data_IF_046474702448
#
_entry.id   IF_046474702448
#
_cell.length_a   1.000
_cell.length_b   1.000
_cell.length_c   1.000
_cell.angle_alpha   90.00
_cell.angle_beta   90.00
_cell.angle_gamma   90.00
#
_symmetry.space_group_name_H-M   'P 1'
#
loop_
_entity.id
_entity.type
_entity.pdbx_description
1 polymer ?
#
# COMPACT_ATOMS: atom_id res chain seq x y z
N UNK A 1 8.07 -6.71 -18.32
CA UNK A 1 8.74 -6.08 -17.72
C UNK A 1 8.61 -5.86 -15.89
N UNK A 2 9.07 -5.85 -14.61
CA UNK A 2 8.87 -5.84 -13.58
C UNK A 2 8.94 -4.21 -13.50
N UNK A 3 7.78 -4.09 -12.42
CA UNK A 3 7.70 -2.54 -12.03
C UNK A 3 7.92 -2.57 -10.57
N UNK A 4 8.61 -1.67 -10.23
CA UNK A 4 9.21 -1.79 -8.77
C UNK A 4 8.76 -0.30 -7.76
N UNK A 5 7.99 -0.60 -6.65
CA UNK A 5 7.55 0.63 -6.33
C UNK A 5 7.73 0.95 -4.91
N UNK A 6 8.12 2.39 -4.49
CA UNK A 6 7.81 2.32 -2.75
C UNK A 6 6.55 3.58 -2.50
N UNK A 7 5.91 2.43 -1.70
CA UNK A 7 4.59 3.38 -1.36
C UNK A 7 4.61 4.04 0.09
N UNK A 8 4.79 5.46 0.30
CA UNK A 8 4.32 5.82 1.45
C UNK A 8 3.08 6.35 2.00
N UNK A 9 2.97 5.92 3.25
CA UNK A 9 1.45 5.80 3.76
C UNK A 9 1.35 6.78 5.33
N UNK A 10 0.39 7.68 5.28
CA UNK A 10 0.07 8.54 6.51
C UNK A 10 -1.07 8.26 6.69
N UNK A 11 -1.56 7.81 8.19
CA UNK A 11 -2.85 7.72 8.90
C UNK A 11 -3.17 9.11 8.93
N UNK A 12 -4.66 9.06 9.22
CA UNK A 12 -5.38 10.28 9.87
C UNK A 12 -5.04 10.35 11.58
N UNK A 13 -5.01 11.42 12.39
CA UNK A 13 -4.83 11.40 13.62
C UNK A 13 -5.77 10.22 14.32
N UNK A 14 -5.03 8.64 15.24
CA UNK A 14 -5.50 7.95 16.20
C UNK A 14 -6.03 6.84 15.16
N UNK A 15 -5.70 6.85 13.89
CA UNK A 15 -5.88 5.68 13.00
C UNK A 15 -4.78 4.67 12.60
N UNK A 16 -3.78 4.78 13.38
CA UNK A 16 -2.92 4.11 12.96
C UNK A 16 -2.67 2.72 12.71
N UNK A 17 -3.50 1.90 14.01
CA UNK A 17 -4.18 0.48 14.20
C UNK A 17 -4.92 0.26 12.92
N UNK A 18 -5.93 1.28 12.41
CA UNK A 18 -6.94 1.26 11.47
C UNK A 18 -6.13 1.25 9.89
N UNK A 19 -4.97 2.04 9.59
CA UNK A 19 -4.16 1.80 8.53
C UNK A 19 -3.43 0.48 8.04
N UNK A 20 -2.76 -0.06 9.52
CA UNK A 20 -2.62 -1.55 9.43
C UNK A 20 -2.84 -2.28 9.22
N UNK A 21 -4.74 -2.35 9.81
CA UNK A 21 -5.37 -3.46 9.76
C UNK A 21 -6.31 -3.84 7.71
N UNK A 22 -6.09 -2.17 7.68
CA UNK A 22 -6.31 -1.99 5.94
C UNK A 22 -5.23 -2.29 5.18
N UNK A 23 -4.12 -2.05 5.63
CA UNK A 23 -2.84 -2.41 4.36
C UNK A 23 -2.53 -4.38 4.27
N UNK A 24 -2.93 -4.28 6.13
CA UNK A 24 -2.94 -6.14 6.25
C UNK A 24 -3.84 -6.50 4.97
N UNK A 25 -5.07 -6.29 4.97
CA UNK A 25 -6.25 -6.60 4.31
C UNK A 25 -5.82 -6.67 2.69
N UNK A 26 -5.39 -5.87 2.52
CA UNK A 26 -4.83 -5.37 0.82
C UNK A 26 -4.36 -5.80 0.33
N UNK A 27 -2.75 -5.92 1.35
CA UNK A 27 -1.31 -6.64 0.32
C UNK A 27 -1.82 -7.98 0.13
N UNK A 28 -2.78 -8.82 1.12
CA UNK A 28 -3.14 -10.01 0.90
C UNK A 28 -3.54 -10.31 -0.25
N UNK A 29 -4.05 -9.27 -1.30
CA UNK A 29 -4.62 -9.73 -2.34
C UNK A 29 -3.48 -9.79 -3.16
N UNK A 30 -2.40 -8.71 -3.12
CA UNK A 30 -1.31 -8.55 -4.41
C UNK A 30 -0.24 -9.78 -5.14
N UNK A 31 -0.65 -11.08 -4.17
CA UNK A 31 -0.02 -11.95 -4.99
C UNK A 31 -0.89 -13.02 -5.87
N UNK A 32 -2.19 -12.45 -5.93
CA UNK A 32 -3.04 -12.97 -6.87
C UNK A 32 -3.26 -12.38 -7.67
N UNK A 33 -2.27 -11.15 -8.03
CA UNK A 33 -2.64 -10.58 -9.51
C UNK A 33 -0.98 -10.22 -10.00
N UNK A 34 -0.31 -11.19 -9.88
CA UNK A 34 1.16 -11.36 -10.12
C UNK A 34 2.39 -10.09 -9.64
N UNK A 35 1.60 -9.55 -8.19
CA UNK A 35 2.31 -8.28 -7.80
C UNK A 35 3.67 -9.36 -6.56
N UNK A 36 4.25 -9.11 -5.51
CA UNK A 36 5.49 -9.67 -4.42
C UNK A 36 5.28 -8.31 -3.66
N UNK A 37 4.76 -8.22 -2.56
CA UNK A 37 5.46 -7.47 -1.27
C UNK A 37 6.92 -7.82 -1.25
N UNK A 38 7.68 -6.55 -1.23
CA UNK A 38 9.28 -7.02 -1.40
C UNK A 38 9.68 -6.84 0.64
N UNK A 39 9.01 -5.71 0.80
CA UNK A 39 9.23 -4.93 2.24
C UNK A 39 8.43 -4.37 2.44
N UNK A 40 7.85 -4.35 3.86
CA UNK A 40 7.31 -3.30 4.56
C UNK A 40 8.10 -2.74 5.53
N UNK A 41 7.81 -1.62 6.08
CA UNK A 41 8.60 -1.25 7.03
C UNK A 41 7.60 -0.04 7.96
N UNK A 42 7.64 0.40 9.15
CA UNK A 42 7.01 1.17 9.99
C UNK A 42 7.77 2.33 10.73
N UNK A 43 7.43 3.08 10.79
CA UNK A 43 8.40 4.61 11.72
C UNK A 43 7.03 4.38 12.57
N UNK A 44 7.03 5.14 14.16
CA UNK A 44 6.48 5.54 15.36
C UNK A 44 5.45 6.46 14.75
N UNK A 45 5.46 7.27 13.32
CA UNK A 45 4.46 8.10 13.31
C UNK A 45 5.20 9.61 13.53
N UNK A 46 6.14 10.38 14.06
CA UNK A 46 6.53 11.23 14.19
C UNK A 46 6.29 12.41 13.83
N UNK A 47 5.55 13.50 13.57
CA UNK A 47 5.64 14.92 12.93
C UNK A 47 5.41 14.12 11.26
N UNK A 48 5.96 14.54 10.59
CA UNK A 48 5.61 14.68 9.36
C UNK A 48 5.64 13.30 8.45
N UNK A 49 6.60 11.95 9.47
CA UNK A 49 6.93 11.03 8.74
C UNK A 49 5.69 9.77 8.36
N UNK A 50 5.90 9.50 7.36
CA UNK A 50 4.66 7.87 6.94
C UNK A 50 4.69 6.88 8.16
N UNK A 51 3.55 6.56 7.90
CA UNK A 51 3.40 5.35 9.09
C UNK A 51 4.28 4.34 8.89
N UNK A 52 3.90 3.95 7.02
CA UNK A 52 4.49 2.67 6.89
C UNK A 52 4.61 3.29 5.41
N UNK A 53 5.72 2.52 5.18
CA UNK A 53 6.55 2.67 4.26
C UNK A 53 6.45 0.77 3.36
N UNK A 54 6.18 0.81 1.97
CA UNK A 54 6.43 -0.64 1.73
C UNK A 54 7.07 -0.64 0.12
N UNK A 55 7.78 -1.92 -0.20
CA UNK A 55 7.95 -1.85 -1.36
C UNK A 55 7.60 -3.12 -2.18
N UNK A 56 7.00 -2.76 -3.10
CA UNK A 56 6.33 -3.79 -3.81
C UNK A 56 6.53 -3.65 -5.31
N UNK A 57 6.51 -4.70 -5.98
CA UNK A 57 6.59 -4.84 -8.26
C UNK A 57 5.52 -6.01 -8.25
N UNK A 58 5.37 -5.80 -9.59
CA UNK A 58 4.60 -5.77 -10.05
C UNK A 58 4.81 -6.76 -11.86
N UNK A 59 3.95 -7.60 -11.77
CA UNK A 59 4.88 -8.21 -13.18
C UNK A 59 4.74 -7.48 -14.47
N UNK A 60 3.90 -6.76 -14.55
CA UNK A 60 3.18 -5.22 -15.26
C UNK A 60 2.09 -4.26 -14.69
N UNK A 61 2.32 -3.43 -15.50
CA UNK A 61 0.97 -1.77 -15.40
C UNK A 61 -0.21 -2.68 -15.33
N UNK A 62 -0.50 -3.77 -16.17
CA UNK A 62 -1.78 -4.23 -15.98
C UNK A 62 -1.79 -5.13 -14.92
N UNK A 63 -1.10 -5.80 -14.40
CA UNK A 63 -0.90 -6.60 -13.13
C UNK A 63 -1.83 -5.72 -11.63
N UNK A 64 -0.75 -4.41 -11.83
CA UNK A 64 -0.94 -3.30 -10.90
C UNK A 64 -2.51 -3.15 -10.69
N UNK A 65 -2.94 -2.18 -11.85
CA UNK A 65 -4.40 -2.17 -12.39
C UNK A 65 -5.55 -3.04 -12.20
N UNK A 66 -5.08 -4.47 -12.13
CA UNK A 66 -6.02 -5.65 -11.73
C UNK A 66 -6.20 -5.29 -10.37
N UNK A 67 -4.61 -5.43 -9.29
CA UNK A 67 -5.30 -5.03 -8.24
C UNK A 67 -5.63 -3.78 -7.50
N UNK A 68 -5.34 -2.68 -8.25
CA UNK A 68 -6.81 -1.66 -7.81
C UNK A 68 -7.94 -1.67 -8.11
N UNK A 69 -8.19 -2.13 -9.04
CA UNK A 69 -9.51 -2.55 -9.13
C UNK A 69 -10.02 -3.68 -8.55
N UNK A 70 -9.42 -4.73 -8.04
CA UNK A 70 -9.97 -6.02 -7.44
C UNK A 70 -11.51 -5.59 -6.28
N UNK A 71 -12.45 -5.83 -6.79
CA UNK A 71 -13.88 -5.62 -5.87
C UNK A 71 -13.32 -5.91 -4.45
N UNK A 72 -12.62 -6.54 -4.48
CA UNK A 72 -12.55 -6.79 -2.54
C UNK A 72 -11.81 -5.68 -1.75
N UNK A 73 -11.36 -5.24 -2.75
CA UNK A 73 -9.72 -3.87 -2.17
C UNK A 73 -11.00 -2.58 -2.33
N UNK A 74 -11.71 -2.25 -3.65
CA UNK A 74 -12.67 -1.92 -3.64
C UNK A 74 -14.13 -1.31 -2.38
N UNK A 75 -14.03 -2.39 -1.98
CA UNK A 75 -15.15 -2.63 -0.91
C UNK A 75 -14.64 -1.73 0.41
N UNK A 76 -13.43 -2.03 0.59
CA UNK A 76 -12.94 -1.40 1.54
C UNK A 76 -12.43 0.11 1.49
N UNK A 77 -13.19 0.79 0.54
CA UNK A 77 -12.98 2.54 0.40
C UNK A 77 -13.55 2.63 1.50
N UNK A 78 -13.91 2.82 2.26
CA UNK A 78 -14.22 3.20 3.38
C UNK A 78 -13.28 3.50 4.79
N UNK A 79 -13.11 2.48 4.35
CA UNK A 79 -12.06 1.91 5.84
C UNK A 79 -10.70 2.92 5.22
N UNK A 80 -10.65 2.47 4.23
CA UNK A 80 -9.13 3.31 3.87
C UNK A 80 -9.62 4.66 3.77
N UNK A 81 -10.62 5.36 3.46
CA UNK A 81 -10.80 7.24 3.32
C UNK A 81 -11.07 7.47 4.94
N UNK A 82 -11.11 6.07 6.31
CA UNK A 82 -11.30 6.81 7.38
C UNK A 82 -9.30 6.58 8.14
N UNK A 83 -8.90 5.44 7.39
CA UNK A 83 -7.67 5.59 8.31
C UNK A 83 -6.08 6.33 7.47
N UNK A 84 -6.51 6.33 6.13
CA UNK A 84 -5.02 6.73 5.37
C UNK A 84 -5.13 8.32 5.15
N UNK A 85 -4.67 9.02 5.40
CA UNK A 85 -4.68 10.40 5.46
C UNK A 85 -4.30 10.75 3.75
N UNK A 86 -2.79 10.19 3.33
CA UNK A 86 -1.75 10.30 2.33
C UNK A 86 -1.71 9.09 1.83
N UNK A 87 -1.34 8.84 1.10
CA UNK A 87 -0.69 8.24 0.00
C UNK A 87 0.11 8.76 -0.98
N UNK A 88 1.84 8.35 -1.21
CA UNK A 88 2.43 8.67 -1.98
C UNK A 88 2.91 6.95 -2.88
N UNK A 89 3.10 7.30 -4.16
CA UNK A 89 3.53 6.18 -4.99
C UNK A 89 4.65 6.46 -5.75
N UNK A 90 5.85 5.93 -5.65
CA UNK A 90 6.76 6.07 -6.92
C UNK A 90 7.41 5.47 -6.86
N UNK A 91 7.98 5.19 -8.20
CA UNK A 91 8.87 3.87 -9.23
C UNK A 91 9.92 4.35 -8.92
N UNK A 92 10.56 2.96 -8.42
CA UNK A 92 11.97 3.00 -8.22
C UNK A 92 12.92 2.16 -9.31
N UNK A 93 14.18 1.80 -8.60
CA UNK A 93 15.05 0.70 -9.40
C UNK A 93 15.68 0.32 -7.99
N UNK A 94 15.85 -1.04 -7.72
CA UNK A 94 16.14 -1.97 -6.57
C UNK A 94 17.74 -1.37 -7.18
N UNK A 95 18.66 -1.25 -5.94
CA UNK A 95 20.12 -1.23 -6.33
C UNK A 95 21.08 -1.89 -5.81
#
# INVERSE_FOLDING_TARGET
MKLTFCVFLWSHPGMDEALIAYEDAVLALVGEHGGTVLQRARSDGAGDQPLEIQLYEWASQAAMDSFMSDPRRTALAADRDRAVARTEIVPVQLV
#
